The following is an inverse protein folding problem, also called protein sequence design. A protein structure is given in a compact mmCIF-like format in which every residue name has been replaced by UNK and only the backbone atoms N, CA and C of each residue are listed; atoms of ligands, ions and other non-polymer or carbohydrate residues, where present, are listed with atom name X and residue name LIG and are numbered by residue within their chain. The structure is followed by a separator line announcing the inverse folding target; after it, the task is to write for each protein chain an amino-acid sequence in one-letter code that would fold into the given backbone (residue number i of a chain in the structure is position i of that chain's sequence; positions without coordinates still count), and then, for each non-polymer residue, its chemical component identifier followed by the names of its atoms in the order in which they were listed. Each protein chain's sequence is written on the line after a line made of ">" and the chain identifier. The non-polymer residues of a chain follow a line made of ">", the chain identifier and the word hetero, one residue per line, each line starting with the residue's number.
data_IF_006483988406
#
_entry.id   IF_006483988406
#
_cell.length_a   1.000
_cell.length_b   1.000
_cell.length_c   1.000
_cell.angle_alpha   90.00
_cell.angle_beta   90.00
_cell.angle_gamma   90.00
#
_symmetry.space_group_name_H-M   'P 1'
#
loop_
_entity.id
_entity.type
_entity.pdbx_description
1 polymer ?
#
# COMPACT_ATOMS: atom_id res chain seq x y z
N UNK A 1 -16.54 -6.65 1.37
CA UNK A 1 -15.76 -6.00 2.57
C UNK A 1 -14.76 -5.79 2.11
N UNK A 2 -14.70 -4.12 2.10
CA UNK A 2 -13.12 -3.68 1.56
C UNK A 2 -12.06 -4.39 2.52
N UNK A 3 -10.73 -4.87 2.46
CA UNK A 3 -10.06 -5.59 2.69
C UNK A 3 -9.14 -5.11 3.52
N UNK A 4 -8.55 -4.97 4.49
CA UNK A 4 -7.28 -4.07 5.12
C UNK A 4 -5.69 -4.81 4.63
N UNK A 5 -5.32 -3.67 4.80
CA UNK A 5 -4.05 -4.18 4.65
C UNK A 5 -2.99 -3.34 5.76
N UNK A 6 -2.59 -4.00 6.40
CA UNK A 6 -1.93 -3.86 7.62
C UNK A 6 -0.33 -2.98 7.19
N UNK A 7 0.48 -1.97 7.59
CA UNK A 7 1.41 -1.70 7.49
C UNK A 7 2.14 -1.72 8.69
N UNK A 8 3.12 -2.84 7.89
CA UNK A 8 4.50 -3.20 9.05
C UNK A 8 5.78 -3.02 8.42
N UNK A 9 6.32 -1.40 9.37
CA UNK A 9 7.32 -0.94 8.52
C UNK A 9 8.52 -1.89 9.54
N UNK A 10 9.53 -1.98 8.73
CA UNK A 10 10.54 -2.52 9.38
C UNK A 10 11.88 -1.52 9.07
N UNK A 11 11.96 -0.77 9.61
CA UNK A 11 13.09 0.07 9.40
C UNK A 11 13.76 1.42 10.34
N UNK A 12 15.01 1.88 10.13
CA UNK A 12 15.72 2.10 11.29
C UNK A 12 15.20 3.61 11.65
N UNK A 13 14.33 4.10 10.62
CA UNK A 13 13.83 5.36 10.97
C UNK A 13 12.12 4.93 11.68
N UNK A 14 11.68 4.39 11.47
CA UNK A 14 10.55 4.04 12.71
C UNK A 14 10.28 4.60 13.89
N UNK A 15 11.02 6.17 14.06
CA UNK A 15 11.21 7.38 15.06
C UNK A 15 9.76 7.85 15.52
N UNK A 16 8.50 7.69 14.58
CA UNK A 16 7.43 7.86 14.90
C UNK A 16 6.75 7.11 15.51
N UNK A 17 7.34 5.90 16.34
CA UNK A 17 6.77 4.96 17.22
C UNK A 17 8.10 4.39 17.86
N UNK A 18 9.25 5.34 17.97
CA UNK A 18 10.18 5.23 19.10
C UNK A 18 10.91 4.29 18.86
N UNK A 19 11.54 3.48 17.58
CA UNK A 19 12.77 2.91 17.27
C UNK A 19 12.29 1.13 17.64
N UNK A 20 11.08 0.93 18.07
CA UNK A 20 10.97 -0.19 18.82
C UNK A 20 10.92 -1.37 17.97
N UNK A 21 11.23 -1.49 17.15
CA UNK A 21 11.13 -2.63 15.70
C UNK A 21 12.58 -3.10 15.45
N UNK A 22 13.36 -2.87 15.98
CA UNK A 22 14.65 -3.34 15.73
C UNK A 22 14.93 -5.03 15.90
N UNK A 23 14.19 -4.84 17.27
CA UNK A 23 14.01 -6.36 17.46
C UNK A 23 12.57 -7.09 16.87
N UNK A 24 13.42 -8.56 16.70
CA UNK A 24 11.91 -9.08 15.96
C UNK A 24 10.84 -9.74 16.59
N UNK A 25 11.06 -9.35 18.17
CA UNK A 25 10.38 -10.07 19.12
C UNK A 25 9.26 -8.84 19.19
N UNK A 26 9.49 -7.58 19.09
CA UNK A 26 8.71 -6.11 19.14
C UNK A 26 7.63 -6.12 17.91
N UNK A 27 8.44 -6.54 16.49
CA UNK A 27 7.81 -6.66 15.45
C UNK A 27 6.23 -7.89 15.86
N UNK A 28 6.92 -8.88 16.35
CA UNK A 28 6.03 -10.08 16.69
C UNK A 28 4.47 -9.61 17.53
N UNK A 29 5.13 -9.21 18.56
CA UNK A 29 3.65 -8.64 19.37
C UNK A 29 2.96 -7.43 18.60
N UNK A 30 3.65 -6.63 17.81
CA UNK A 30 2.87 -6.15 16.86
C UNK A 30 1.99 -6.78 16.18
N UNK A 31 2.37 -7.28 15.40
CA UNK A 31 2.13 -8.25 14.03
C UNK A 31 0.54 -9.44 15.08
N UNK A 32 0.79 -9.57 16.27
CA UNK A 32 -0.23 -10.50 17.17
C UNK A 32 -1.27 -9.65 17.17
N UNK A 33 -1.50 -7.86 17.85
CA UNK A 33 -2.41 -7.18 17.78
C UNK A 33 -2.91 -6.95 16.86
N UNK A 34 -2.02 -6.73 15.25
CA UNK A 34 -2.68 -6.72 14.45
C UNK A 34 -3.30 -7.36 13.74
N UNK A 35 -3.64 -8.82 14.49
CA UNK A 35 -4.47 -9.86 13.86
C UNK A 35 -5.30 -9.70 14.51
N UNK A 36 -5.37 -9.83 15.76
CA UNK A 36 -6.35 -9.42 17.12
C UNK A 36 -7.39 -8.26 16.73
N UNK A 37 -6.70 -7.34 16.36
CA UNK A 37 -7.68 -5.92 15.43
C UNK A 37 -8.22 -6.19 14.26
N UNK A 38 -8.27 -7.76 13.84
CA UNK A 38 -9.10 -8.36 12.67
C UNK A 38 -8.43 -7.97 11.47
N UNK A 39 -7.09 -7.64 11.40
CA UNK A 39 -6.19 -7.80 10.46
C UNK A 39 -6.39 -9.03 9.68
N UNK A 40 -6.38 -9.22 7.96
CA UNK A 40 -5.62 -10.32 7.56
C UNK A 40 -4.71 -9.94 6.44
N UNK A 41 -4.25 -9.19 6.06
CA UNK A 41 -3.05 -9.09 5.11
C UNK A 41 -2.27 -8.22 5.72
N UNK A 42 -0.84 -8.53 5.94
CA UNK A 42 -0.07 -7.63 6.35
C UNK A 42 1.17 -7.25 5.21
N UNK A 43 0.94 -5.96 5.23
CA UNK A 43 2.42 -5.55 4.12
C UNK A 43 3.67 -4.79 5.03
N UNK A 44 4.38 -5.64 4.45
CA UNK A 44 5.71 -5.78 5.39
C UNK A 44 6.37 -4.65 4.77
N UNK A 45 7.12 -3.98 4.77
CA UNK A 45 7.86 -3.03 3.98
C UNK A 45 9.40 -2.71 5.20
N UNK A 46 10.67 -2.96 4.19
CA UNK A 46 11.81 -2.42 5.01
C UNK A 46 12.96 -1.34 4.78
N UNK A 47 11.99 -0.80 3.62
CA UNK A 47 12.33 1.20 2.93
C UNK A 47 11.16 1.61 3.46
N UNK A 48 11.49 3.10 3.49
CA UNK A 48 10.83 3.95 3.55
C UNK A 48 10.52 4.23 2.14
N UNK A 49 9.67 4.95 2.07
CA UNK A 49 8.18 5.42 0.67
C UNK A 49 8.92 7.11 0.89
N UNK A 50 9.47 7.58 2.40
CA UNK A 50 9.24 9.28 2.56
C UNK A 50 10.28 9.94 1.70
N UNK A 51 9.75 11.31 1.61
CA UNK A 51 10.46 12.26 0.64
C UNK A 51 12.29 12.14 1.06
N UNK A 52 13.55 11.77 0.23
CA UNK A 52 14.61 12.20 0.96
C UNK A 52 15.05 10.61 1.48
N UNK A 53 14.57 10.06 1.46
CA UNK A 53 14.47 8.26 2.36
C UNK A 53 16.21 8.03 1.53
N UNK A 54 17.02 7.43 2.61
CA UNK A 54 17.99 6.47 1.73
C UNK A 54 17.43 5.10 1.62
N UNK A 55 18.20 4.73 0.42
CA UNK A 55 17.86 3.46 -0.14
C UNK A 55 18.54 2.17 0.22
N UNK A 56 17.68 1.34 0.93
CA UNK A 56 18.07 0.20 1.62
C UNK A 56 18.84 -0.67 0.75
N UNK A 57 19.99 -1.91 1.28
CA UNK A 57 20.15 -2.84 -0.12
C UNK A 57 19.15 -4.12 0.48
N UNK A 58 19.37 -4.74 -0.81
CA UNK A 58 18.43 -5.99 -1.03
C UNK A 58 18.74 -6.83 0.22
N UNK A 59 19.72 -7.08 0.43
CA UNK A 59 20.45 -8.04 1.49
C UNK A 59 20.14 -7.98 2.94
N UNK A 60 19.75 -6.44 3.61
CA UNK A 60 19.49 -5.52 4.54
C UNK A 60 17.61 -6.03 4.46
N UNK A 61 17.42 -4.98 3.02
CA UNK A 61 15.83 -5.82 3.16
C UNK A 61 15.52 -7.38 3.51
N UNK A 62 15.97 -8.35 2.91
CA UNK A 62 15.83 -9.40 3.04
C UNK A 62 16.37 -9.93 4.44
N UNK A 63 16.95 -9.08 5.47
CA UNK A 63 17.36 -9.95 6.62
C UNK A 63 16.34 -9.29 7.61
N UNK A 64 15.56 -8.37 7.28
CA UNK A 64 14.55 -7.93 7.92
C UNK A 64 13.60 -8.57 8.06
N UNK A 65 12.91 -9.08 6.60
CA UNK A 65 11.90 -9.25 6.11
C UNK A 65 11.51 -10.62 6.55
N UNK A 66 12.47 -11.22 5.84
CA UNK A 66 12.35 -13.11 5.88
C UNK A 66 11.82 -13.82 7.46
N UNK A 67 12.60 -12.87 8.63
CA UNK A 67 12.39 -13.88 9.63
C UNK A 67 10.96 -13.46 9.97
N UNK A 68 10.49 -12.33 9.79
CA UNK A 68 9.02 -11.78 10.14
C UNK A 68 8.19 -12.52 9.05
N UNK A 69 8.13 -12.66 7.75
CA UNK A 69 7.08 -13.73 6.89
C UNK A 69 7.14 -15.19 7.37
N UNK A 70 8.57 -15.62 8.02
CA UNK A 70 8.55 -17.25 8.48
C UNK A 70 7.33 -17.23 10.00
N UNK A 71 8.31 -15.76 10.76
CA UNK A 71 7.23 -16.06 11.84
C UNK A 71 5.81 -16.08 11.50
N UNK A 72 4.93 -15.38 10.39
CA UNK A 72 3.61 -15.04 10.41
C UNK A 72 3.22 -16.84 10.06
N UNK A 73 3.92 -17.00 8.76
CA UNK A 73 4.08 -18.29 8.37
C UNK A 73 3.90 -19.49 9.08
N UNK A 74 4.46 -19.06 10.45
CA UNK A 74 4.38 -20.60 11.37
C UNK A 74 3.63 -20.62 12.41
N UNK A 75 2.94 -19.26 13.03
CA UNK A 75 1.96 -19.11 13.89
C UNK A 75 0.66 -18.80 13.23
N UNK A 76 0.69 -18.09 12.10
CA UNK A 76 -1.00 -17.54 11.62
C UNK A 76 -1.51 -17.83 10.72
N UNK A 77 -1.53 -19.13 10.06
CA UNK A 77 -1.79 -19.51 8.63
C UNK A 77 -3.21 -19.28 7.57
N UNK A 78 -3.77 -17.79 8.52
CA UNK A 78 -4.96 -17.62 7.77
C UNK A 78 -4.44 -16.43 7.17
N UNK A 79 -3.50 -15.77 7.92
CA UNK A 79 -2.67 -14.12 7.31
C UNK A 79 -1.87 -14.82 6.03
N UNK A 80 -2.70 -13.53 5.29
CA UNK A 80 -1.71 -13.26 4.05
C UNK A 80 -0.52 -12.31 4.47
N UNK A 81 0.41 -12.31 3.67
CA UNK A 81 1.81 -11.61 3.53
C UNK A 81 1.70 -10.66 2.18
N UNK A 82 2.23 -9.41 1.98
CA UNK A 82 1.97 -8.63 1.28
C UNK A 82 3.55 -8.26 1.54
N UNK A 83 4.78 -7.76 0.83
CA UNK A 83 5.86 -7.47 0.70
C UNK A 83 6.11 -5.83 0.04
N UNK A 84 6.00 -5.21 0.83
CA UNK A 84 6.02 -3.49 0.02
C UNK A 84 8.10 -3.37 -0.06
N UNK A 85 8.32 -3.41 -1.43
CA UNK A 85 9.47 -3.43 -2.53
C UNK A 85 9.53 -3.44 -3.63
N UNK A 86 10.67 -2.47 -3.84
CA UNK A 86 10.31 -1.99 -5.84
C UNK A 86 11.99 -2.98 -6.12
N UNK A 87 12.29 -3.64 -5.39
CA UNK A 87 13.40 -4.74 -5.61
C UNK A 87 12.85 -5.81 -6.45
N UNK A 88 12.99 -6.16 -7.50
CA UNK A 88 12.85 -7.57 -8.18
C UNK A 88 13.18 -8.86 -7.14
N UNK A 89 14.75 -8.51 -6.52
CA UNK A 89 15.14 -9.69 -5.97
C UNK A 89 14.65 -9.86 -4.62
N UNK A 90 14.54 -8.72 -4.18
CA UNK A 90 13.74 -8.88 -2.56
C UNK A 90 12.41 -9.65 -2.54
N UNK A 91 11.68 -9.43 -3.97
CA UNK A 91 10.03 -9.96 -3.86
C UNK A 91 10.61 -11.68 -4.87
N UNK A 92 11.61 -11.75 -5.53
CA UNK A 92 11.56 -13.26 -5.35
C UNK A 92 12.08 -13.82 -4.21
N UNK A 93 12.53 -13.47 -3.74
CA UNK A 93 13.05 -14.23 -2.16
C UNK A 93 12.12 -14.21 -0.93
N UNK A 94 11.25 -13.41 -0.97
CA UNK A 94 9.80 -13.24 -0.52
C UNK A 94 8.86 -14.54 -0.76
N UNK A 95 8.47 -14.22 -2.40
CA UNK A 95 7.69 -15.10 -2.83
C UNK A 95 8.07 -16.68 -3.18
N UNK A 96 9.41 -16.95 -2.86
CA UNK A 96 9.66 -18.25 -2.38
C UNK A 96 9.71 -18.63 -0.99
N UNK A 97 9.24 -18.09 -0.35
CA UNK A 97 8.92 -18.07 1.34
C UNK A 97 7.51 -18.35 1.28
N UNK A 98 6.60 -18.14 0.31
CA UNK A 98 5.02 -18.27 0.66
C UNK A 98 4.48 -17.04 0.42
N UNK A 99 5.18 -15.46 0.15
CA UNK A 99 4.18 -14.28 -0.05
C UNK A 99 3.83 -14.67 -1.47
N UNK A 100 2.51 -13.84 -0.83
CA UNK A 100 1.21 -14.25 -2.11
C UNK A 100 1.09 -12.98 -2.97
N UNK A 101 1.97 -11.29 -2.06
CA UNK A 101 1.39 -10.20 -2.87
C UNK A 101 2.69 -9.03 -2.82
N UNK A 102 2.72 -8.44 -3.97
CA UNK A 102 3.64 -7.42 -4.05
C UNK A 102 3.44 -5.84 -3.57
N UNK A 103 3.63 -5.25 -2.75
CA UNK A 103 3.04 -4.16 -3.15
C UNK A 103 4.68 -3.06 -4.18
N UNK A 104 4.30 -2.81 -4.80
CA UNK A 104 5.64 -2.11 -5.92
C UNK A 104 5.18 -0.75 -6.14
N UNK A 105 5.97 0.39 -5.44
CA UNK A 105 5.40 1.71 -5.27
C UNK A 105 6.05 1.98 -6.66
N UNK A 106 6.97 1.62 -7.38
CA UNK A 106 7.52 1.91 -8.29
C UNK A 106 6.83 1.68 -10.08
N UNK A 107 5.88 0.92 -9.47
CA UNK A 107 5.31 -0.01 -10.30
C UNK A 107 5.73 -0.48 -11.66
N UNK A 108 6.77 -1.18 -11.38
CA UNK A 108 7.42 -2.28 -12.22
C UNK A 108 8.89 -1.40 -12.91
N UNK A 109 8.98 -0.81 -12.02
CA UNK A 109 10.51 0.15 -12.60
C UNK A 109 11.95 -0.79 -12.68
N UNK A 110 11.79 -2.03 -11.75
CA UNK A 110 12.89 -2.95 -11.85
C UNK A 110 12.26 -4.17 -13.36
N UNK A 111 12.96 -3.99 -14.16
CA UNK A 111 12.75 -4.37 -15.38
C UNK A 111 12.46 -6.22 -15.32
N UNK A 112 12.60 -6.86 -14.07
CA UNK A 112 12.46 -8.07 -13.82
C UNK A 112 11.32 -8.39 -12.80
N UNK A 113 10.77 -7.63 -12.31
CA UNK A 113 9.36 -7.97 -11.16
C UNK A 113 8.37 -8.01 -12.18
N UNK A 114 7.88 -7.94 -13.26
CA UNK A 114 6.95 -8.62 -13.50
C UNK A 114 7.03 -10.30 -14.20
N UNK A 115 8.22 -10.29 -14.58
CA UNK A 115 8.74 -11.86 -15.06
C UNK A 115 8.76 -12.77 -13.61
N UNK A 116 9.17 -12.08 -12.54
CA UNK A 116 8.89 -12.59 -10.88
C UNK A 116 7.53 -12.98 -10.26
N UNK A 117 6.85 -11.69 -10.66
CA UNK A 117 5.51 -11.88 -10.10
C UNK A 117 4.45 -12.90 -11.32
N UNK A 118 4.76 -12.67 -12.46
CA UNK A 118 4.29 -14.01 -13.48
C UNK A 118 4.40 -15.34 -13.13
N UNK A 119 5.82 -15.94 -13.01
CA UNK A 119 6.74 -16.98 -12.10
C UNK A 119 6.01 -17.72 -10.94
N UNK A 120 5.62 -16.16 -10.34
CA UNK A 120 5.45 -17.37 -8.72
C UNK A 120 3.93 -16.89 -9.06
N UNK A 121 2.86 -16.72 -10.29
CA UNK A 121 1.55 -16.22 -9.63
C UNK A 121 1.09 -15.02 -8.73
N UNK A 122 1.50 -14.54 -8.00
CA UNK A 122 1.69 -12.96 -6.99
C UNK A 122 0.58 -12.88 -7.67
N UNK A 123 0.08 -11.61 -6.74
CA UNK A 123 -0.75 -10.65 -6.94
C UNK A 123 0.69 -9.53 -6.77
N UNK A 124 0.48 -8.49 -7.67
CA UNK A 124 0.79 -7.41 -7.37
C UNK A 124 0.15 -6.23 -7.74
N UNK A 125 0.27 -4.72 -6.45
CA UNK A 125 0.13 -3.61 -6.82
C UNK A 125 1.17 -2.79 -6.79
N UNK A 126 0.56 -1.82 -8.12
CA UNK A 126 1.11 -1.00 -8.92
C UNK A 126 0.68 0.49 -8.38
N UNK A 127 1.26 1.03 -7.55
CA UNK A 127 1.46 2.51 -6.78
C UNK A 127 1.82 3.65 -8.05
N UNK A 128 1.15 4.62 -8.38
CA UNK A 128 1.34 5.64 -9.05
C UNK A 128 2.48 6.71 -7.96
N UNK A 129 3.78 6.35 -8.61
CA UNK A 129 4.81 7.23 -7.24
C UNK A 129 5.51 8.17 -8.60
N UNK A 130 5.27 9.50 -8.66
CA UNK A 130 6.18 10.52 -9.58
C UNK A 130 7.59 10.23 -9.20
N UNK A 131 8.45 10.36 -9.68
CA UNK A 131 9.80 10.47 -9.77
C UNK A 131 9.80 12.01 -9.01
N UNK A 132 9.01 13.11 -9.20
CA UNK A 132 9.14 14.50 -8.68
C UNK A 132 8.62 14.35 -6.66
N UNK A 133 8.15 13.18 -6.85
CA UNK A 133 7.93 13.15 -5.14
C UNK A 133 8.89 12.78 -4.31
N UNK A 134 9.80 11.88 -5.38
CA UNK A 134 11.44 11.56 -4.24
C UNK A 134 12.30 12.67 -4.22
N UNK A 135 12.03 13.68 -5.35
CA UNK A 135 12.77 14.86 -5.25
C UNK A 135 12.33 16.24 -4.40
N UNK A 136 11.24 15.50 -3.32
CA UNK A 136 10.01 16.57 -2.78
C UNK A 136 9.55 17.51 -3.47
N UNK A 137 9.35 17.25 -4.73
CA UNK A 137 8.14 18.54 -5.57
C UNK A 137 6.88 17.67 -5.78
N UNK A 138 6.27 18.03 -6.19
CA UNK A 138 4.74 17.90 -7.03
C UNK A 138 4.76 18.02 -8.22
N UNK A 139 4.35 16.49 -9.05
CA UNK A 139 3.82 16.71 -10.67
C UNK A 139 3.13 17.53 -10.89
N UNK A 140 3.57 18.13 -12.39
CA UNK A 140 2.82 18.99 -13.26
C UNK A 140 1.24 18.34 -13.91
N UNK A 141 0.34 18.02 -13.50
CA UNK A 141 -0.72 17.99 -14.41
C UNK A 141 -1.68 18.91 -14.42
N UNK A 142 -2.80 19.24 -15.73
CA UNK A 142 -3.27 19.58 -16.40
C UNK A 142 -4.61 18.70 -15.60
N UNK A 143 -4.65 17.30 -16.42
CA UNK A 143 -5.57 16.58 -15.44
C UNK A 143 -5.32 15.30 -14.96
N UNK A 144 -5.23 15.00 -13.73
CA UNK A 144 -4.59 14.34 -13.23
C UNK A 144 -5.40 12.75 -13.54
N UNK A 145 -6.68 12.53 -13.44
CA UNK A 145 -8.03 11.64 -13.57
C UNK A 145 -6.79 10.81 -14.92
N UNK A 146 -7.30 11.92 -15.93
CA UNK A 146 -6.22 10.95 -17.34
C UNK A 146 -5.38 11.04 -17.48
N UNK A 147 -4.35 11.38 -16.85
CA UNK A 147 -3.07 10.81 -16.84
C UNK A 147 -2.28 9.76 -15.77
N UNK A 148 -3.23 9.47 -14.58
CA UNK A 148 -3.19 8.05 -14.06
C UNK A 148 -4.02 7.09 -14.52
N UNK A 149 -5.21 7.65 -15.42
CA UNK A 149 -5.73 6.07 -16.24
C UNK A 149 -4.90 6.05 -17.30
N UNK A 150 -4.25 7.04 -18.02
CA UNK A 150 -3.50 6.82 -19.10
C UNK A 150 -1.67 6.06 -18.62
N UNK A 151 -1.15 6.33 -17.53
CA UNK A 151 -0.43 5.67 -16.58
C UNK A 151 -0.35 3.70 -16.70
N UNK A 152 -1.92 3.71 -15.76
CA UNK A 152 -2.43 2.41 -14.93
C UNK A 152 -2.34 1.72 -16.56
N UNK A 153 -3.31 1.90 -17.83
CA UNK A 153 -3.67 1.26 -18.72
C UNK A 153 -2.02 1.10 -19.38
N UNK A 154 -0.72 1.71 -19.44
CA UNK A 154 0.52 1.61 -20.02
C UNK A 154 1.03 0.42 -19.23
N UNK A 155 1.18 0.08 -18.03
CA UNK A 155 1.49 -0.51 -16.85
C UNK A 155 0.80 -1.64 -17.15
N UNK A 156 -0.56 -2.32 -17.37
CA UNK A 156 -1.05 -3.05 -17.23
C UNK A 156 -1.18 -3.60 -18.17
N UNK A 157 -0.88 -3.09 -19.50
CA UNK A 157 -0.95 -3.26 -20.83
C UNK A 157 0.94 -4.46 -21.40
N UNK A 158 1.72 -3.76 -20.25
CA UNK A 158 3.06 -4.33 -19.81
C UNK A 158 2.88 -5.45 -19.67
N UNK A 159 2.04 -5.49 -18.01
CA UNK A 159 2.44 -6.71 -17.23
C UNK A 159 1.67 -8.22 -17.83
N UNK A 160 0.74 -7.40 -18.80
CA UNK A 160 -0.17 -8.48 -19.51
C UNK A 160 0.59 -9.06 -20.96
N UNK A 161 1.18 -8.67 -21.33
CA UNK A 161 2.43 -8.67 -22.41
C UNK A 161 3.44 -9.19 -22.07
N UNK A 162 3.85 -9.78 -20.75
CA UNK A 162 4.76 -10.42 -19.90
C UNK A 162 4.03 -11.59 -19.62
N UNK A 163 2.71 -11.47 -19.28
CA UNK A 163 2.11 -12.95 -19.23
C UNK A 163 1.13 -12.81 -17.74
N UNK A 164 1.07 -11.79 -17.00
CA UNK A 164 0.70 -11.84 -15.93
C UNK A 164 -0.87 -11.57 -15.96
N UNK A 165 -1.76 -12.52 -15.06
CA UNK A 165 -3.32 -12.76 -15.39
C UNK A 165 -3.53 -10.96 -14.57
N UNK A 166 -4.80 -10.54 -15.49
CA UNK A 166 -5.21 -9.02 -14.70
C UNK A 166 -5.72 -9.39 -13.76
N UNK A 167 -6.49 -10.39 -13.33
CA UNK A 167 -6.97 -10.55 -11.69
C UNK A 167 -6.11 -10.52 -10.87
N UNK A 168 -4.61 -10.26 -10.73
CA UNK A 168 -3.42 -10.04 -10.31
C UNK A 168 -2.66 -9.04 -9.91
N UNK A 169 -3.55 -8.18 -10.60
CA UNK A 169 -2.96 -6.96 -10.72
C UNK A 169 -4.14 -5.50 -9.82
N UNK A 170 -3.47 -5.29 -9.50
CA UNK A 170 -4.26 -3.94 -8.44
C UNK A 170 -3.23 -2.51 -8.45
N UNK A 171 -4.14 -1.68 -9.18
CA UNK A 171 -3.92 0.21 -9.24
C UNK A 171 -3.72 0.44 -7.35
N UNK A 172 -3.39 1.30 -7.16
CA UNK A 172 -3.08 2.22 -6.32
C UNK A 172 -2.77 3.48 -7.16
N UNK A 173 -3.60 5.17 -6.97
CA UNK A 173 -3.40 6.27 -7.38
C UNK A 173 -2.18 6.87 -6.45
N UNK A 174 -2.08 6.26 -5.44
CA UNK A 174 -0.63 6.87 -4.98
C UNK A 174 -1.06 8.51 -4.23
N UNK A 175 -2.33 8.60 -3.49
CA UNK A 175 -2.63 9.82 -2.52
C UNK A 175 -1.52 9.67 -2.07
N UNK A 176 -1.16 11.65 -1.77
CA UNK A 176 -0.05 12.20 -1.12
C UNK A 176 1.18 11.97 -2.08
N UNK A 177 1.36 11.24 -3.11
CA UNK A 177 2.81 10.66 -3.30
C UNK A 177 2.76 12.15 -4.72
N UNK A 178 3.45 13.09 -4.32
CA UNK A 178 3.75 14.06 -5.30
C UNK A 178 2.70 14.83 -6.32
N UNK A 179 1.52 14.80 -5.47
CA UNK A 179 0.26 15.26 -6.20
C UNK A 179 -0.17 16.73 -5.22
N UNK A 180 -0.91 17.44 -5.81
CA UNK A 180 -1.22 18.55 -5.45
C UNK A 180 -2.35 18.33 -4.12
N UNK A 181 -3.01 19.40 -3.33
CA UNK A 181 -4.29 18.68 -2.34
C UNK A 181 -5.27 18.90 -2.79
N UNK A 182 -5.89 19.37 -4.38
CA UNK A 182 -6.85 19.05 -5.09
C UNK A 182 -6.73 18.03 -6.13
N UNK A 183 -5.77 17.61 -6.45
CA UNK A 183 -5.35 16.70 -7.25
C UNK A 183 -6.05 15.20 -6.38
N UNK A 184 -5.31 15.50 -4.95
CA UNK A 184 -5.24 14.07 -4.10
C UNK A 184 -7.37 14.17 -4.01
N UNK A 185 -8.16 15.06 -3.70
CA UNK A 185 -8.99 15.22 -3.34
C UNK A 185 -10.24 14.53 -4.71
N UNK A 186 -9.41 15.10 -6.15
CA UNK A 186 -10.27 14.83 -7.35
C UNK A 186 -10.05 13.11 -7.69
N UNK A 187 -8.98 12.76 -6.92
CA UNK A 187 -8.58 11.39 -7.11
C UNK A 187 -9.72 10.55 -6.35
N UNK A 188 -9.98 10.84 -5.01
CA UNK A 188 -10.80 10.15 -4.00
C UNK A 188 -12.51 10.49 -4.15
N UNK A 189 -12.50 11.87 -5.35
CA UNK A 189 -13.74 11.87 -6.28
C UNK A 189 -14.12 10.82 -7.13
N UNK A 190 -13.09 10.51 -7.45
CA UNK A 190 -13.31 9.40 -9.05
C UNK A 190 -12.89 8.16 -8.72
N UNK A 191 -12.74 8.01 -7.65
CA UNK A 191 -12.47 6.25 -7.21
C UNK A 191 -13.57 5.44 -7.87
N UNK A 192 -14.73 5.76 -7.90
CA UNK A 192 -15.40 4.65 -9.04
C UNK A 192 -15.33 4.68 -10.33
N UNK A 193 -14.69 5.53 -10.73
CA UNK A 193 -14.25 5.50 -12.34
C UNK A 193 -13.15 4.88 -12.09
N UNK A 194 -12.05 4.86 -11.27
CA UNK A 194 -10.80 3.72 -10.83
C UNK A 194 -11.92 2.15 -10.79
N UNK A 195 -12.17 1.87 -9.94
CA UNK A 195 -13.03 0.96 -9.66
C UNK A 195 -13.53 0.02 -10.72
N UNK A 196 -14.21 1.23 -11.51
CA UNK A 196 -15.20 0.17 -12.57
C UNK A 196 -14.04 0.11 -13.66
N UNK A 197 -13.02 0.58 -14.07
CA UNK A 197 -12.54 0.29 -15.35
C UNK A 197 -11.17 -0.32 -14.69
N UNK A 198 -10.73 -0.44 -13.88
CA UNK A 198 -9.47 -1.15 -13.24
C UNK A 198 -9.84 -2.65 -12.58
N UNK A 199 -11.38 -2.50 -12.05
CA UNK A 199 -11.79 -3.74 -10.98
C UNK A 199 -10.84 -3.63 -9.64
N UNK A 200 -9.81 -3.60 -9.58
CA UNK A 200 -9.04 -4.19 -8.26
C UNK A 200 -8.13 -2.72 -7.53
N UNK A 201 -8.63 -2.14 -6.77
CA UNK A 201 -8.16 -0.52 -6.62
C UNK A 201 -7.63 -0.98 -4.99
N UNK A 202 -6.70 -0.73 -4.78
CA UNK A 202 -6.15 -0.13 -3.68
C UNK A 202 -5.57 1.27 -3.11
N UNK A 203 -6.14 1.93 -2.38
CA UNK A 203 -5.41 3.45 -1.77
C UNK A 203 -5.03 3.03 -0.21
N UNK A 204 -3.45 3.65 -0.20
CA UNK A 204 -3.10 3.90 0.89
C UNK A 204 -3.27 5.74 1.34
N UNK A 205 -3.87 5.67 2.68
CA UNK A 205 -4.38 7.39 2.56
C UNK A 205 -3.58 7.65 4.14
N UNK A 206 -3.15 6.66 4.90
CA UNK A 206 -2.69 6.80 6.63
C UNK A 206 -1.41 7.33 6.81
N UNK A 207 -1.30 7.98 7.56
CA UNK A 207 -0.27 9.14 8.13
C UNK A 207 0.09 9.96 7.02
N UNK A 208 -0.56 10.38 5.86
CA UNK A 208 0.04 10.98 4.81
C UNK A 208 -1.22 12.72 5.09
N UNK A 209 0.16 13.62 4.90
CA UNK A 209 -0.26 15.33 4.94
C UNK A 209 -0.98 16.00 3.95
N UNK A 210 -1.68 14.99 2.89
CA UNK A 210 -2.54 15.63 1.75
C UNK A 210 -3.70 16.81 1.82
N UNK A 211 -3.90 16.58 2.99
CA UNK A 211 -5.34 17.33 3.51
C UNK A 211 -4.72 18.37 4.16
N UNK A 212 -3.37 18.71 4.41
CA UNK A 212 -2.54 19.90 5.11
C UNK A 212 -3.18 21.07 4.76
N UNK A 213 -3.62 21.46 3.64
CA UNK A 213 -4.34 22.77 2.65
C UNK A 213 -5.82 22.64 3.26
N UNK A 214 -6.48 21.19 3.57
CA UNK A 214 -7.72 22.11 4.12
C UNK A 214 -7.75 22.50 5.78
N UNK A 215 -7.18 21.86 6.53
CA UNK A 215 -6.94 22.42 7.94
C UNK A 215 -5.90 23.40 8.20
N UNK A 216 -6.57 24.16 8.94
CA UNK A 216 -5.25 25.39 9.04
C UNK A 216 -4.69 24.72 10.26
N UNK A 217 -4.45 23.72 10.82
CA UNK A 217 -3.62 22.64 12.03
C UNK A 217 -3.91 21.52 11.52
N UNK A 218 -2.90 20.30 11.40
CA UNK A 218 -2.94 19.34 11.39
C UNK A 218 -2.30 18.78 12.54
N UNK A 219 -2.60 18.70 13.81
CA UNK A 219 -2.50 18.11 14.91
C UNK A 219 -2.45 16.06 14.46
N UNK A 220 -1.85 15.25 14.94
CA UNK A 220 -2.04 14.26 14.49
C UNK A 220 -3.14 13.45 14.78
N UNK A 221 -4.16 13.74 15.99
CA UNK A 221 -5.47 13.35 15.48
C UNK A 221 -6.12 13.52 14.64
N UNK A 222 -6.21 14.70 14.00
CA UNK A 222 -7.06 14.59 13.16
C UNK A 222 -6.64 13.85 11.63
N UNK A 223 -5.11 13.48 11.86
CA UNK A 223 -5.05 12.70 10.54
C UNK A 223 -5.59 11.54 10.89
N UNK A 224 -5.46 10.73 12.25
CA UNK A 224 -6.84 9.65 12.15
C UNK A 224 -8.10 9.43 11.67
N UNK A 225 -9.21 11.07 12.03
CA UNK A 225 -10.08 11.45 11.12
C UNK A 225 -10.20 11.31 10.15
N UNK A 226 -9.12 12.23 9.48
CA UNK A 226 -9.03 12.18 7.34
C UNK A 226 -8.51 10.70 7.34
N UNK A 227 -8.16 9.61 8.04
CA UNK A 227 -7.83 8.64 7.31
C UNK A 227 -9.32 7.68 7.31
N UNK A 228 -10.29 7.66 8.26
CA UNK A 228 -11.49 7.37 8.90
C UNK A 228 -12.28 7.52 7.62
N UNK A 229 -12.17 8.79 7.25
CA UNK A 229 -13.45 9.21 6.52
C UNK A 229 -12.76 9.36 5.00
N UNK A 230 -11.34 8.68 4.66
CA UNK A 230 -10.58 8.15 3.71
C UNK A 230 -11.59 7.08 3.47
N UNK A 231 -11.25 5.97 4.24
CA UNK A 231 -11.59 4.61 4.29
C UNK A 231 -13.05 4.36 4.32
N UNK A 232 -13.78 4.91 5.08
CA UNK A 232 -15.53 5.17 4.44
C UNK A 232 -15.88 5.86 3.01
N UNK A 233 -15.23 6.61 2.81
CA UNK A 233 -15.68 7.19 1.19
C UNK A 233 -15.16 6.09 0.33
N UNK A 234 -14.14 5.47 0.76
CA UNK A 234 -13.58 4.27 -0.34
C UNK A 234 -14.52 3.20 -0.23
N UNK A 235 -14.64 2.99 1.04
CA UNK A 235 -15.67 1.24 0.96
C UNK A 235 -17.07 1.56 0.42
N UNK A 236 -17.50 3.07 0.33
CA UNK A 236 -18.54 2.87 -0.62
C UNK A 236 -18.80 3.11 -1.75
N UNK A 237 -17.64 4.06 -2.29
CA UNK A 237 -16.96 3.53 -3.70
C UNK A 237 -16.39 1.89 -4.25
N UNK A 238 -16.57 1.18 -3.17
CA UNK A 238 -16.10 -0.55 -3.68
C UNK A 238 -15.26 -0.33 -4.19
N UNK A 239 -14.07 0.45 -3.35
CA UNK A 239 -12.57 0.00 -3.31
C UNK A 239 -12.13 -1.36 -3.07
N UNK A 240 -11.42 -1.94 -3.36
CA UNK A 240 -11.07 -3.92 -2.73
C UNK A 240 -10.34 -3.44 -1.50
N UNK A 241 -9.31 -2.40 -1.62
CA UNK A 241 -8.28 -2.33 -0.73
C UNK A 241 -7.55 -1.29 0.41
N UNK A 242 -7.79 -1.07 1.32
CA UNK A 242 -7.37 0.25 2.09
C UNK A 242 -5.73 -0.24 3.11
N UNK A 243 -4.68 0.58 2.87
CA UNK A 243 -3.44 0.06 3.31
C UNK A 243 -3.18 1.50 4.30
N UNK A 244 -3.85 0.83 5.75
CA UNK A 244 -3.49 1.78 6.83
C UNK A 244 -2.68 1.06 8.38
N UNK A 245 -2.26 2.27 9.17
CA UNK A 245 -1.68 1.47 10.22
C UNK A 245 -2.70 1.37 11.83
N UNK A 246 -3.41 2.06 11.66
CA UNK A 246 -4.53 1.67 12.63
C UNK A 246 -5.58 0.86 12.20
N UNK A 247 -5.39 -0.43 12.59
CA UNK A 247 -6.27 -1.65 11.94
C UNK A 247 -7.92 -0.89 12.44
N UNK A 248 -7.68 -1.78 13.61
CA UNK A 248 -9.20 -1.18 14.44
C UNK A 248 -9.88 -0.47 14.16
N UNK A 249 -9.89 0.37 13.94
CA UNK A 249 -10.20 1.66 13.46
C UNK A 249 -11.27 1.64 12.03
N UNK A 250 -10.21 1.35 11.25
CA UNK A 250 -10.60 1.60 9.63
C UNK A 250 -11.30 0.36 9.79
N UNK A 251 -11.31 -1.41 10.32
CA UNK A 251 -11.78 -1.94 10.51
C UNK A 251 -13.59 -1.95 10.45
N UNK A 252 -13.84 -1.35 11.68
CA UNK A 252 -15.28 -0.95 11.91
C UNK A 252 -15.77 0.19 11.34
N UNK A 253 -14.34 0.98 10.55
CA UNK A 253 -15.20 1.78 9.35
C UNK A 253 -15.58 1.09 8.09
N UNK A 254 -14.76 -0.19 7.67
CA UNK A 254 -15.17 -0.91 6.96
C UNK A 254 -16.54 -1.45 6.88
N UNK A 255 -16.72 -1.89 7.98
CA UNK A 255 -17.87 -2.33 8.76
C UNK A 255 -19.21 -2.07 8.88
N UNK A 256 -18.75 -0.71 8.97
CA UNK A 256 -20.32 -0.09 9.00
C UNK A 256 -20.82 0.40 7.70
N UNK A 257 -19.41 0.69 6.58
CA UNK A 257 -20.14 1.08 5.07
C UNK A 257 -20.21 -0.06 4.56
N UNK A 258 -19.52 -1.21 4.68
CA UNK A 258 -20.55 -2.37 4.48
C UNK A 258 -21.81 -3.29 4.20
N UNK A 259 -21.63 -2.88 6.14
CA UNK A 259 -23.41 -2.75 6.51
C UNK A 259 -24.47 -2.11 6.03
N UNK A 260 -24.23 -0.75 5.60
CA UNK A 260 -25.09 0.14 5.24
C UNK A 260 -25.29 -0.22 3.70
N UNK A 261 -23.66 -0.21 2.74
CA UNK A 261 -24.59 -0.76 1.52
C UNK A 261 -25.40 -1.62 1.01
N UNK A 262 -25.95 -2.81 1.98
CA UNK A 262 -26.40 -4.11 1.77
C UNK A 262 -27.49 -3.73 2.71
N UNK A 263 -27.56 -3.24 3.50
CA UNK A 263 -29.34 -2.72 4.23
C UNK A 263 -30.17 -1.82 3.13
#
# INVERSE_FOLDING_TARGET
>A
MMKILGILNITNDSFSDGGKFLEPSASFDHINQMIKDGCKIIDIGAESTRQSFQQVSDDIQIQRIVPVIEYILSHHKDIEISVDTRSSFVAQECLRKGVKMINDVSSGSDDMMFDIIKDHNADIILTHMPEEHLMGKNMNSVNIINDLTNYFDSKINHALRVGINEEKIIIDPGIGFGKKGNDNLLILNNLELFVKKFKRVCIGVSNKRFSSKIFSSLADDKLRFVNLAVTTLAAYKRVEFVRVHSISDNYDACKIAHKTLNS
#
